data_IF_310521597487
#
_entry.id   IF_310521597487
#
_cell.length_a   1.000
_cell.length_b   1.000
_cell.length_c   1.000
_cell.angle_alpha   90.00
_cell.angle_beta   90.00
_cell.angle_gamma   90.00
#
_symmetry.space_group_name_H-M   'P 1'
#
loop_
_entity.id
_entity.type
_entity.pdbx_description
1 polymer ?
#
# COMPACT_ATOMS: atom_id res chain seq x y z
N UNK A 1 -18.08 30.09 10.39
CA UNK A 1 -18.79 29.34 9.84
C UNK A 1 -18.53 27.86 10.41
N UNK A 2 -20.03 27.62 9.97
CA UNK A 2 -19.75 25.58 10.19
C UNK A 2 -19.19 25.08 9.18
N UNK A 3 -18.06 25.01 8.97
CA UNK A 3 -18.16 23.46 8.06
C UNK A 3 -18.69 22.23 8.57
N UNK A 4 -19.56 21.28 7.25
CA UNK A 4 -19.96 20.38 7.74
C UNK A 4 -18.97 19.08 7.32
N UNK A 5 -19.19 18.03 8.61
CA UNK A 5 -18.19 16.99 9.00
C UNK A 5 -18.11 16.02 7.58
N UNK A 6 -18.66 16.38 7.01
CA UNK A 6 -18.01 15.90 4.99
C UNK A 6 -16.90 16.57 4.65
N UNK A 7 -16.85 18.21 4.72
CA UNK A 7 -15.72 18.97 4.41
C UNK A 7 -14.21 18.79 5.03
N UNK A 8 -14.41 18.81 6.43
CA UNK A 8 -13.01 18.38 7.29
C UNK A 8 -12.38 17.04 6.73
N UNK A 9 -13.11 15.95 6.42
CA UNK A 9 -12.67 14.57 5.93
C UNK A 9 -12.43 14.46 4.72
N UNK A 10 -12.59 15.38 3.42
CA UNK A 10 -11.74 15.55 2.25
C UNK A 10 -10.82 16.61 2.24
N UNK A 11 -10.75 17.57 3.49
CA UNK A 11 -9.50 18.40 3.60
C UNK A 11 -8.48 17.11 3.87
N UNK A 12 -8.41 16.52 4.52
CA UNK A 12 -7.89 15.50 5.17
C UNK A 12 -7.10 14.27 3.62
N UNK A 13 -7.46 13.61 2.44
CA UNK A 13 -6.93 13.22 2.14
C UNK A 13 -6.60 13.72 0.79
N UNK A 14 -7.08 15.20 0.62
CA UNK A 14 -6.22 15.97 -0.07
C UNK A 14 -4.88 16.39 0.73
N UNK A 15 -4.94 16.95 1.90
CA UNK A 15 -3.21 17.17 2.26
C UNK A 15 -2.53 15.81 2.22
N UNK A 16 -3.12 14.39 2.01
CA UNK A 16 -2.09 13.52 1.58
C UNK A 16 -1.17 13.73 0.47
N UNK A 17 -2.10 13.97 -0.72
CA UNK A 17 -1.65 14.52 -1.56
C UNK A 17 -0.45 15.45 -1.73
N UNK A 18 -1.65 16.73 -1.52
CA UNK A 18 -0.44 17.92 -1.33
C UNK A 18 0.82 18.02 -0.30
N UNK A 19 0.89 16.78 0.88
CA UNK A 19 1.89 16.93 1.40
C UNK A 19 2.55 15.86 1.19
N UNK A 20 2.35 14.80 0.48
CA UNK A 20 3.30 13.40 -0.20
C UNK A 20 4.66 14.20 -1.03
N UNK A 21 6.04 13.65 -0.11
CA UNK A 21 7.23 13.33 -0.64
C UNK A 21 7.35 12.80 -2.24
N UNK A 22 6.46 12.21 -2.91
CA UNK A 22 6.71 12.50 -4.10
C UNK A 22 5.54 12.58 -5.29
N UNK A 23 5.73 12.64 -6.45
CA UNK A 23 4.18 13.20 -7.56
C UNK A 23 3.53 12.75 -6.85
N UNK A 24 2.16 13.36 -6.57
CA UNK A 24 1.43 12.90 -6.19
C UNK A 24 -0.44 12.96 -6.68
N UNK A 25 -1.44 12.49 -7.13
CA UNK A 25 -2.82 13.13 -7.14
C UNK A 25 -3.98 11.99 -6.39
N UNK A 26 -4.89 12.93 -6.41
CA UNK A 26 -5.97 11.91 -5.97
C UNK A 26 -7.43 12.08 -7.07
N UNK A 27 -7.68 10.45 -7.61
CA UNK A 27 -9.04 10.83 -8.28
C UNK A 27 -10.41 10.54 -7.57
N UNK A 28 -11.43 11.23 -8.02
CA UNK A 28 -12.70 10.57 -7.72
C UNK A 28 -13.34 9.24 -7.85
N UNK A 29 -14.48 9.22 -8.51
CA UNK A 29 -15.13 8.04 -8.39
C UNK A 29 -15.45 7.71 -10.11
N UNK A 30 -15.32 9.23 -10.30
CA UNK A 30 -15.69 9.54 -12.08
C UNK A 30 -14.42 9.89 -12.83
N UNK A 31 -12.75 8.85 -12.12
CA UNK A 31 -12.09 9.11 -12.59
C UNK A 31 -11.46 10.80 -12.91
N UNK A 32 -12.03 11.63 -12.13
CA UNK A 32 -11.61 12.91 -12.69
C UNK A 32 -10.53 13.28 -10.94
N UNK A 33 -9.01 14.04 -11.28
CA UNK A 33 -8.28 14.37 -10.57
C UNK A 33 -8.75 15.60 -9.23
N UNK A 34 -8.91 14.82 -8.35
CA UNK A 34 -9.63 16.03 -7.21
C UNK A 34 -8.36 16.86 -6.38
N UNK A 35 -7.27 15.96 -6.54
CA UNK A 35 -6.18 16.83 -6.05
C UNK A 35 -4.98 16.11 -6.70
N UNK A 36 -3.81 17.40 -6.83
CA UNK A 36 -2.65 17.47 -7.23
C UNK A 36 -1.58 18.27 -6.96
N UNK A 37 -0.63 17.63 -6.56
CA UNK A 37 0.37 17.82 -5.39
C UNK A 37 1.85 19.08 -6.56
N UNK A 38 2.39 20.07 -5.82
CA UNK A 38 3.75 20.64 -6.37
C UNK A 38 4.68 19.34 -6.77
N UNK A 39 4.57 18.57 -6.83
CA UNK A 39 5.82 17.60 -6.96
C UNK A 39 5.04 16.97 -8.54
N UNK A 40 4.20 16.80 -8.73
CA UNK A 40 3.29 16.44 -9.73
C UNK A 40 3.47 17.15 -11.02
N UNK A 41 3.31 18.87 -10.44
CA UNK A 41 3.38 19.97 -11.36
C UNK A 41 4.53 20.14 -11.55
N UNK A 42 5.29 19.56 -11.05
CA UNK A 42 7.20 19.93 -11.36
C UNK A 42 7.21 18.01 -12.33
N UNK A 43 7.13 17.34 -11.86
CA UNK A 43 7.19 16.00 -12.80
C UNK A 43 5.98 16.50 -14.45
N UNK A 44 5.47 16.79 -14.35
CA UNK A 44 3.86 16.82 -15.61
C UNK A 44 4.13 18.29 -16.09
N UNK A 45 4.41 19.23 -15.39
CA UNK A 45 4.10 20.92 -16.03
C UNK A 45 2.84 21.38 -15.54
N UNK A 46 2.27 20.21 -15.05
CA UNK A 46 0.62 20.95 -15.05
C UNK A 46 0.25 21.59 -13.87
N UNK A 47 0.00 22.86 -13.62
CA UNK A 47 -0.61 23.29 -12.22
C UNK A 47 -1.69 22.53 -11.93
N UNK A 48 -2.04 22.66 -10.42
CA UNK A 48 -3.18 22.59 -9.70
C UNK A 48 -4.74 22.90 -10.50
N UNK A 49 -4.38 24.39 -10.98
CA UNK A 49 -5.58 24.58 -11.89
C UNK A 49 -6.02 24.07 -12.65
N UNK A 50 -4.75 23.87 -13.73
CA UNK A 50 -5.12 23.07 -14.93
C UNK A 50 -5.36 21.39 -14.51
N UNK A 51 -4.96 20.67 -13.47
CA UNK A 51 -5.11 19.04 -13.51
C UNK A 51 -6.46 18.54 -12.97
N UNK A 52 -6.78 19.78 -11.96
CA UNK A 52 -7.85 19.38 -10.74
C UNK A 52 -8.98 19.36 -11.89
N UNK A 53 -10.44 18.47 -11.90
CA UNK A 53 -11.63 18.67 -12.80
C UNK A 53 -11.11 17.55 -13.98
N UNK A 54 -10.03 17.12 -14.14
CA UNK A 54 -9.69 16.91 -15.67
C UNK A 54 -9.73 15.09 -15.20
N UNK A 55 -10.05 14.89 -16.47
CA UNK A 55 -9.49 12.84 -16.47
C UNK A 55 -8.34 12.58 -16.76
N UNK A 56 -8.02 12.00 -15.15
CA UNK A 56 -6.97 11.15 -15.42
C UNK A 56 -5.81 10.71 -16.37
N UNK A 57 -6.82 9.76 -17.25
CA UNK A 57 -6.02 9.61 -18.17
C UNK A 57 -5.11 11.04 -19.30
N UNK A 58 -6.00 11.99 -19.24
CA UNK A 58 -5.63 13.32 -19.79
C UNK A 58 -4.37 13.99 -19.03
N UNK A 59 -4.44 13.77 -17.98
CA UNK A 59 -3.04 14.35 -17.37
C UNK A 59 -1.75 13.36 -17.72
N UNK A 60 -1.80 12.02 -17.08
CA UNK A 60 -0.51 11.48 -17.08
C UNK A 60 -0.53 10.52 -18.62
N UNK A 61 -1.37 10.33 -19.04
CA UNK A 61 -0.76 9.96 -20.42
C UNK A 61 -0.21 8.67 -20.55
N UNK A 62 -0.28 8.02 -19.50
CA UNK A 62 1.02 6.73 -19.30
C UNK A 62 1.10 6.00 -20.72
N UNK A 63 1.99 5.29 -21.19
CA UNK A 63 2.41 4.61 -21.92
C UNK A 63 3.34 3.38 -21.03
N UNK A 64 3.56 2.04 -21.13
CA UNK A 64 4.20 1.01 -20.89
C UNK A 64 5.76 1.52 -21.50
N UNK A 65 6.78 0.51 -20.97
CA UNK A 65 8.15 0.77 -21.74
C UNK A 65 8.40 0.43 -22.76
N UNK A 66 7.19 -0.73 -23.43
CA UNK A 66 7.02 -1.11 -25.23
C UNK A 66 5.78 -0.12 -25.68
N UNK A 67 5.36 1.06 -25.32
CA UNK A 67 4.94 1.80 -26.05
C UNK A 67 3.33 1.23 -26.08
N UNK A 68 2.82 0.52 -25.45
CA UNK A 68 1.43 0.33 -25.33
C UNK A 68 0.77 1.55 -24.30
N UNK A 69 -0.34 1.80 -24.58
CA UNK A 69 -1.12 3.10 -23.65
C UNK A 69 -1.45 1.90 -23.13
N UNK A 70 -1.21 3.03 -21.33
CA UNK A 70 -1.35 2.44 -19.92
C UNK A 70 -2.52 3.53 -19.93
N UNK A 71 -2.89 4.52 -20.26
CA UNK A 71 -3.67 5.35 -19.79
C UNK A 71 -5.22 5.30 -21.07
N UNK A 72 -6.04 5.37 -20.76
CA UNK A 72 -7.35 5.66 -21.24
C UNK A 72 -8.63 5.64 -20.66
N UNK A 73 -9.94 6.09 -21.31
CA UNK A 73 -10.79 6.40 -20.53
C UNK A 73 -11.51 4.68 -19.72
N UNK A 74 -10.72 3.48 -19.70
CA UNK A 74 -11.64 2.57 -19.53
C UNK A 74 -10.28 1.41 -19.31
N UNK A 75 -9.45 2.23 -18.96
CA UNK A 75 -7.49 1.12 -18.97
C UNK A 75 -7.55 0.31 -17.16
N UNK A 76 -7.16 -0.84 -17.24
CA UNK A 76 -6.84 -1.80 -16.25
C UNK A 76 -6.85 -1.14 -15.12
N UNK A 77 -5.96 -0.23 -14.94
CA UNK A 77 -5.85 0.78 -13.65
C UNK A 77 -7.07 1.11 -13.23
N UNK A 78 -7.93 1.80 -14.31
CA UNK A 78 -9.27 2.28 -13.19
C UNK A 78 -10.15 1.10 -13.31
N UNK A 79 -10.00 0.15 -13.62
CA UNK A 79 -10.89 -1.19 -13.40
C UNK A 79 -10.53 -1.70 -11.84
N UNK A 80 -9.27 -1.75 -11.81
CA UNK A 80 -8.88 -2.21 -10.26
C UNK A 80 -8.99 -1.09 -9.56
N UNK A 81 -9.08 0.29 -9.94
CA UNK A 81 -8.97 1.49 -8.69
C UNK A 81 -11.26 1.21 -8.24
N UNK A 82 -11.67 0.99 -9.39
CA UNK A 82 -13.01 0.59 -9.01
C UNK A 82 -13.65 -1.14 -8.26
N UNK A 83 -12.58 -1.83 -8.27
CA UNK A 83 -12.63 -2.95 -7.55
C UNK A 83 -12.05 -2.56 -5.77
N UNK A 84 -11.40 -1.75 -5.87
CA UNK A 84 -10.71 -1.53 -4.55
C UNK A 84 -9.04 -2.04 -4.40
N UNK A 85 -8.49 -2.48 -5.89
CA UNK A 85 -7.64 -3.00 -6.51
C UNK A 85 -6.09 -2.07 -6.20
N UNK A 86 -5.49 -1.65 -5.97
CA UNK A 86 -4.07 -0.65 -6.05
C UNK A 86 -3.34 -1.11 -7.16
N UNK A 87 -3.32 -0.14 -8.03
CA UNK A 87 -1.99 -0.43 -9.52
C UNK A 87 -0.87 -0.70 -9.51
N UNK A 88 -0.08 -1.20 -9.38
CA UNK A 88 1.86 -0.80 -9.92
C UNK A 88 2.18 -0.95 -11.27
N UNK A 89 3.04 0.11 -11.31
CA UNK A 89 3.33 -0.04 -12.80
C UNK A 89 4.91 0.38 -12.96
N UNK A 90 5.84 -0.87 -12.85
CA UNK A 90 7.30 0.15 -13.10
C UNK A 90 7.48 0.68 -14.24
N UNK A 91 8.43 1.74 -14.43
CA UNK A 91 9.49 1.85 -15.48
C UNK A 91 8.48 1.78 -16.65
N UNK A 92 7.44 2.72 -16.76
CA UNK A 92 6.21 3.32 -17.73
C UNK A 92 6.67 4.83 -18.08
N UNK A 93 6.01 5.51 -19.05
CA UNK A 93 6.52 6.79 -19.74
C UNK A 93 4.91 7.91 -19.44
N UNK A 94 5.21 8.83 -18.80
CA UNK A 94 4.28 9.51 -18.43
C UNK A 94 4.99 11.05 -19.78
N UNK A 95 3.04 11.21 -20.12
CA UNK A 95 3.31 12.64 -20.78
C UNK A 95 3.42 13.69 -20.10
N UNK A 96 4.60 14.70 -19.96
CA UNK A 96 4.57 15.87 -19.98
C UNK A 96 3.52 16.74 -20.68
N UNK A 97 3.63 18.21 -20.21
CA UNK A 97 2.87 18.95 -20.84
C UNK A 97 3.22 19.37 -21.97
N UNK A 98 4.27 20.35 -21.68
CA UNK A 98 5.55 20.81 -23.11
C UNK A 98 5.27 19.29 -23.83
N UNK A 99 4.87 17.97 -23.66
CA UNK A 99 5.09 17.14 -24.93
C UNK A 99 6.43 16.07 -24.70
N UNK A 100 7.22 16.30 -23.64
CA UNK A 100 8.23 15.14 -23.33
C UNK A 100 7.58 14.00 -22.91
N UNK A 101 8.57 12.83 -23.20
CA UNK A 101 8.37 12.03 -21.88
C UNK A 101 8.88 12.29 -20.59
N UNK A 102 8.41 11.50 -20.01
CA UNK A 102 8.86 11.44 -18.16
C UNK A 102 8.66 9.60 -18.01
N UNK A 103 10.28 9.35 -17.30
CA UNK A 103 9.93 8.08 -17.01
C UNK A 103 9.29 8.19 -15.54
N UNK A 104 8.86 6.95 -15.17
CA UNK A 104 8.58 7.31 -13.71
C UNK A 104 7.74 5.51 -13.43
N UNK A 105 7.30 5.32 -12.24
CA UNK A 105 6.97 4.31 -11.96
C UNK A 105 5.00 4.61 -11.35
N UNK A 106 4.27 4.06 -11.63
CA UNK A 106 3.41 4.63 -11.24
C UNK A 106 3.05 3.38 -9.87
N UNK A 107 2.99 4.18 -8.66
CA UNK A 107 2.11 3.17 -7.35
C UNK A 107 0.66 3.44 -7.25
N UNK A 108 -0.39 3.20 -6.24
CA UNK A 108 -1.49 3.79 -6.26
C UNK A 108 -1.97 3.11 -4.66
N UNK A 109 -2.99 3.55 -3.71
CA UNK A 109 -3.63 3.49 -2.94
C UNK A 109 -5.19 3.11 -3.33
N UNK A 110 -5.96 2.08 -3.40
CA UNK A 110 -7.06 1.91 -4.16
C UNK A 110 -8.09 2.21 -2.69
N UNK A 111 -9.08 3.22 -2.25
CA UNK A 111 -9.66 3.59 -1.44
C UNK A 111 -10.32 2.12 -0.65
N UNK A 112 -9.87 1.38 -0.04
CA UNK A 112 -11.49 -0.07 0.34
C UNK A 112 -12.37 0.39 0.65
N UNK A 113 -13.37 0.07 0.37
CA UNK A 113 -15.19 -0.07 0.56
C UNK A 113 -15.18 0.94 2.58
N UNK A 114 -14.40 0.46 3.28
CA UNK A 114 -14.72 1.34 4.49
C UNK A 114 -14.29 2.32 4.36
N UNK A 115 -13.14 2.57 3.90
CA UNK A 115 -12.52 3.80 3.42
C UNK A 115 -13.37 4.87 2.69
N UNK A 116 -13.98 4.35 1.35
CA UNK A 116 -15.20 4.90 0.26
C UNK A 116 -15.88 5.33 0.79
N UNK A 117 -16.41 4.91 2.14
CA UNK A 117 -17.66 5.31 2.85
C UNK A 117 -17.54 6.28 3.82
N UNK A 118 -16.11 6.01 4.75
CA UNK A 118 -15.49 7.52 5.32
C UNK A 118 -15.75 8.94 4.90
N UNK A 119 -14.95 8.68 3.40
CA UNK A 119 -14.85 9.51 2.64
C UNK A 119 -15.88 10.16 1.67
N UNK A 120 -17.11 9.48 1.86
CA UNK A 120 -18.32 10.09 0.93
C UNK A 120 -18.12 9.28 -0.36
N UNK A 121 -17.41 8.78 -0.85
CA UNK A 121 -17.07 8.56 -2.40
C UNK A 121 -16.35 9.14 -3.06
N UNK A 122 -15.78 10.73 -2.62
CA UNK A 122 -15.29 11.76 -3.05
C UNK A 122 -14.05 11.55 -3.91
N UNK A 123 -13.56 10.09 -2.97
CA UNK A 123 -11.64 9.52 -3.58
C UNK A 123 -12.11 8.30 -3.37
N UNK A 124 -11.54 7.54 -4.95
CA UNK A 124 -11.64 6.35 -5.38
C UNK A 124 -9.91 6.04 -5.03
N UNK A 125 -9.12 6.74 -5.54
CA UNK A 125 -7.72 6.41 -5.43
C UNK A 125 -6.69 7.30 -5.26
N UNK A 126 -5.56 7.29 -4.41
CA UNK A 126 -4.42 7.90 -4.54
C UNK A 126 -3.37 7.55 -5.13
N UNK A 127 -2.67 8.40 -6.29
CA UNK A 127 -1.67 7.86 -7.60
C UNK A 127 -0.69 8.57 -7.13
N UNK A 128 0.68 7.83 -6.78
CA UNK A 128 2.10 8.36 -6.53
C UNK A 128 3.08 7.63 -7.85
N UNK A 129 3.59 8.99 -8.19
CA UNK A 129 4.80 9.02 -9.38
C UNK A 129 5.78 9.13 -8.95
N UNK A 130 6.68 8.06 -9.08
CA UNK A 130 7.91 7.87 -8.64
C UNK A 130 9.28 8.12 -9.46
N UNK A 131 10.18 8.63 -9.61
CA UNK A 131 11.44 9.02 -10.38
C UNK A 131 12.33 7.68 -10.03
N UNK A 132 12.41 6.49 -10.94
CA UNK A 132 13.32 5.42 -10.55
C UNK A 132 13.98 5.49 -11.05
N UNK A 133 15.28 5.73 -9.73
CA UNK A 133 16.52 5.12 -9.94
C UNK A 133 16.33 3.53 -8.68
N UNK A 134 15.41 3.44 -8.11
CA UNK A 134 15.32 1.82 -7.25
C UNK A 134 14.65 1.37 -8.08
N UNK A 135 15.51 0.23 -9.14
CA UNK A 135 14.96 -0.98 -9.28
C UNK A 135 15.32 -2.19 -8.09
N UNK A 136 14.44 -2.79 -7.30
CA UNK A 136 14.53 -3.65 -6.66
C UNK A 136 15.18 -4.93 -7.40
N UNK A 137 16.43 -5.64 -7.06
CA UNK A 137 17.38 -6.43 -7.79
C UNK A 137 16.27 -7.91 -7.35
N UNK A 138 16.13 -8.20 -8.95
CA UNK A 138 15.24 -9.52 -8.61
C UNK A 138 15.95 -10.44 -9.11
N UNK A 139 16.30 -11.55 -8.72
CA UNK A 139 17.36 -12.72 -8.56
C UNK A 139 17.12 -13.41 -9.82
N UNK A 140 18.19 -13.03 -11.24
CA UNK A 140 18.20 -13.55 -12.43
C UNK A 140 17.89 -14.72 -12.22
N UNK A 141 18.20 -15.90 -11.66
CA UNK A 141 17.69 -17.12 -11.79
C UNK A 141 16.38 -17.85 -11.09
N UNK A 142 15.22 -16.81 -10.36
CA UNK A 142 13.92 -17.46 -10.31
C UNK A 142 13.17 -16.97 -11.37
N UNK A 143 12.54 -18.25 -11.73
CA UNK A 143 11.47 -18.40 -13.27
C UNK A 143 10.37 -17.94 -12.60
N UNK A 144 9.67 -17.78 -11.50
CA UNK A 144 8.36 -17.20 -10.95
C UNK A 144 8.72 -16.02 -9.64
N UNK A 145 7.88 -15.13 -9.93
CA UNK A 145 7.95 -13.88 -9.30
C UNK A 145 6.60 -14.50 -8.95
N UNK A 146 5.98 -14.16 -7.39
CA UNK A 146 4.60 -14.09 -6.98
C UNK A 146 4.48 -12.89 -6.04
N UNK A 147 3.34 -12.00 -6.36
CA UNK A 147 3.26 -10.34 -5.77
C UNK A 147 1.83 -10.41 -4.40
N UNK A 148 1.95 -10.77 -3.45
CA UNK A 148 0.82 -11.05 -2.39
C UNK A 148 0.34 -10.02 -1.89
N UNK A 149 1.24 -9.03 -1.84
CA UNK A 149 1.22 -7.46 -0.99
C UNK A 149 0.28 -6.38 -1.38
N UNK A 150 -0.95 -6.81 -1.63
CA UNK A 150 -2.01 -6.24 -2.59
C UNK A 150 -2.55 -7.38 -3.38
N UNK A 151 -3.26 -6.62 -4.61
CA UNK A 151 -3.51 -7.69 -5.50
C UNK A 151 -2.29 -8.68 -5.92
N UNK A 152 -2.81 -10.00 -5.98
CA UNK A 152 -2.30 -11.19 -6.45
C UNK A 152 -1.69 -11.40 -8.28
N UNK A 153 -0.42 -10.84 -7.92
CA UNK A 153 0.08 -11.33 -9.13
C UNK A 153 1.25 -12.45 -9.64
N UNK A 154 1.66 -12.33 -10.51
CA UNK A 154 2.26 -13.48 -10.96
C UNK A 154 3.32 -13.02 -12.18
N UNK A 155 4.18 -13.15 -12.65
CA UNK A 155 6.08 -12.86 -13.47
C UNK A 155 6.77 -14.01 -13.86
N UNK A 156 6.73 -14.74 -14.93
CA UNK A 156 7.68 -15.41 -15.62
C UNK A 156 8.57 -14.96 -16.60
N UNK A 157 9.91 -15.35 -16.38
CA UNK A 157 10.66 -14.82 -17.62
C UNK A 157 10.44 -12.84 -17.90
N UNK A 158 10.08 -12.78 -17.06
CA UNK A 158 10.33 -11.30 -17.44
C UNK A 158 8.83 -10.90 -18.02
N UNK A 159 7.95 -12.05 -17.88
CA UNK A 159 6.14 -11.32 -18.65
C UNK A 159 5.20 -11.64 -17.81
N UNK A 160 4.21 -10.71 -17.60
CA UNK A 160 3.28 -11.11 -16.26
C UNK A 160 2.42 -12.05 -17.38
N UNK A 161 1.85 -13.07 -16.03
CA UNK A 161 0.91 -14.23 -16.15
C UNK A 161 -0.26 -13.47 -16.05
N UNK A 162 -0.75 -13.67 -17.11
CA UNK A 162 -2.64 -13.41 -16.88
C UNK A 162 -3.52 -14.39 -16.50
N UNK A 163 -3.82 -14.28 -14.63
CA UNK A 163 -4.68 -15.48 -13.90
C UNK A 163 -5.74 -15.02 -14.31
N UNK A 164 -6.19 -14.32 -15.17
CA UNK A 164 -7.86 -13.95 -15.81
C UNK A 164 -8.21 -15.04 -16.31
N UNK A 165 -7.51 -15.15 -17.48
CA UNK A 165 -7.35 -16.27 -18.45
C UNK A 165 -7.47 -17.56 -18.03
N UNK A 166 -7.26 -18.04 -16.80
CA UNK A 166 -7.23 -19.25 -16.04
C UNK A 166 -8.48 -19.93 -16.30
N UNK A 167 -8.87 -21.10 -16.97
CA UNK A 167 -9.77 -21.92 -16.78
C UNK A 167 -10.52 -22.51 -15.45
N UNK A 168 -9.54 -22.64 -14.90
CA UNK A 168 -9.69 -22.91 -13.57
C UNK A 168 -9.65 -22.25 -12.29
N UNK A 169 -10.37 -21.56 -11.86
CA UNK A 169 -10.35 -20.42 -10.47
C UNK A 169 -9.77 -20.91 -9.28
N UNK A 170 -10.13 -22.51 -8.78
CA UNK A 170 -9.42 -23.39 -7.59
C UNK A 170 -7.58 -23.51 -7.79
N UNK A 171 -7.18 -23.29 -9.07
CA UNK A 171 -6.37 -23.57 -9.36
C UNK A 171 -5.09 -22.42 -8.80
N UNK A 172 -5.63 -21.18 -8.98
CA UNK A 172 -5.26 -19.74 -8.67
C UNK A 172 -5.47 -19.90 -6.86
N UNK A 173 -6.62 -20.45 -6.57
CA UNK A 173 -6.62 -20.28 -4.99
C UNK A 173 -5.53 -21.19 -4.21
N UNK A 174 -5.35 -22.35 -5.27
CA UNK A 174 -4.86 -23.65 -4.55
C UNK A 174 -3.31 -23.00 -4.84
N UNK A 175 -2.92 -22.13 -5.50
CA UNK A 175 -1.16 -21.41 -5.48
C UNK A 175 -0.90 -20.18 -3.83
N UNK A 176 -2.39 -19.76 -4.35
CA UNK A 176 -2.38 -18.50 -3.03
C UNK A 176 -2.13 -19.24 -2.03
N UNK A 177 -2.67 -20.33 -1.25
CA UNK A 177 -2.73 -21.13 -0.48
C UNK A 177 -1.49 -21.35 -0.17
N UNK A 178 -1.04 -22.03 -1.30
CA UNK A 178 0.64 -22.99 -1.02
C UNK A 178 1.76 -21.81 -1.02
N UNK A 179 1.53 -20.93 -1.21
CA UNK A 179 2.41 -19.59 -1.02
C UNK A 179 2.65 -18.95 0.21
N UNK A 180 0.75 -18.87 0.97
CA UNK A 180 1.06 -18.41 2.42
C UNK A 180 2.01 -19.87 3.12
N UNK A 181 1.74 -21.09 2.69
CA UNK A 181 2.64 -22.10 3.38
C UNK A 181 3.86 -22.32 2.65
N UNK A 182 4.76 -21.33 2.16
CA UNK A 182 5.82 -21.36 1.07
C UNK A 182 6.81 -22.17 2.17
N UNK A 183 7.37 -23.29 1.68
CA UNK A 183 8.82 -24.13 2.09
C UNK A 183 8.00 -25.03 2.87
N UNK A 184 6.52 -25.37 3.37
CA UNK A 184 5.83 -26.31 4.07
C UNK A 184 5.23 -27.16 3.23
N UNK A 185 5.26 -28.34 3.47
CA UNK A 185 4.25 -29.25 2.77
C UNK A 185 2.56 -29.28 3.29
N UNK A 186 1.71 -29.25 2.61
CA UNK A 186 0.47 -29.07 2.90
C UNK A 186 -0.12 -30.15 2.40
N UNK A 187 -0.66 -30.91 3.25
CA UNK A 187 -1.34 -32.72 3.44
C UNK A 187 -2.52 -32.47 2.51
N UNK A 188 -2.79 -33.09 1.15
CA UNK A 188 -4.16 -32.67 0.57
C UNK A 188 -5.58 -32.78 0.99
N UNK A 189 -5.81 -33.15 2.42
CA UNK A 189 -7.15 -33.02 3.05
C UNK A 189 -7.25 -31.47 3.45
N UNK A 190 -6.23 -30.78 4.26
CA UNK A 190 -5.95 -29.81 4.53
C UNK A 190 -6.68 -29.03 2.82
N UNK A 191 -6.11 -29.24 1.92
CA UNK A 191 -6.00 -28.53 0.49
C UNK A 191 -8.07 -28.59 -0.17
N UNK A 192 -8.04 -29.90 0.20
CA UNK A 192 -9.80 -30.44 -0.03
C UNK A 192 -10.41 -29.57 1.04
N UNK A 193 -10.48 -29.59 2.27
CA UNK A 193 -11.00 -28.90 2.87
C UNK A 193 -11.11 -27.04 2.70
N UNK A 194 -9.97 -26.56 2.16
CA UNK A 194 -9.94 -25.34 2.37
C UNK A 194 -10.72 -24.62 1.12
N UNK A 195 -10.46 -25.62 -0.15
CA UNK A 195 -10.76 -25.30 -1.78
C UNK A 195 -12.36 -25.72 -2.06
N UNK A 196 -12.61 -26.65 -1.19
CA UNK A 196 -14.18 -27.52 -1.56
C UNK A 196 -15.26 -28.16 0.11
N UNK A 197 -14.92 -27.02 0.88
CA UNK A 197 -15.53 -27.71 2.55
C UNK A 197 -16.47 -28.62 2.43
N UNK A 198 -17.65 -28.95 1.48
CA UNK A 198 -18.58 -29.51 1.66
C UNK A 198 -18.38 -30.95 0.77
N UNK A 199 -17.24 -31.09 0.15
CA UNK A 199 -16.80 -32.44 -0.49
C UNK A 199 -16.55 -33.89 0.27
N UNK A 200 -16.68 -34.60 0.32
CA UNK A 200 -16.45 -35.29 0.65
C UNK A 200 -14.63 -36.21 0.36
N UNK A 201 -14.36 -36.61 0.90
CA UNK A 201 -12.73 -36.83 0.98
C UNK A 201 -12.58 -37.62 -0.48
N UNK A 202 -13.12 -38.90 -0.99
CA UNK A 202 -12.78 -39.47 -2.21
C UNK A 202 -13.25 -38.41 -3.50
N UNK A 203 -14.13 -37.44 -3.33
CA UNK A 203 -14.60 -36.75 -4.85
C UNK A 203 -13.44 -35.54 -4.47
N UNK A 204 -13.30 -34.86 -3.21
CA UNK A 204 -11.99 -33.86 -2.91
C UNK A 204 -10.83 -34.34 -3.53
N UNK A 205 -10.43 -35.98 -3.45
CA UNK A 205 -9.01 -36.14 -3.87
C UNK A 205 -9.29 -35.84 -5.59
N UNK A 206 -10.19 -36.53 -6.32
CA UNK A 206 -10.58 -36.71 -7.47
C UNK A 206 -10.45 -34.61 -8.58
N UNK A 207 -11.01 -33.64 -7.76
CA UNK A 207 -10.99 -33.02 -7.61
C UNK A 207 -9.36 -31.70 -7.91
N UNK A 208 -8.55 -32.11 -6.61
CA UNK A 208 -7.76 -32.08 -6.19
C UNK A 208 -6.25 -32.22 -6.92
N UNK A 209 -6.36 -33.42 -7.68
CA UNK A 209 -5.81 -34.45 -8.53
C UNK A 209 -6.12 -33.47 -9.92
N UNK A 210 -6.83 -32.80 -10.79
CA UNK A 210 -7.21 -32.78 -11.46
C UNK A 210 -6.79 -30.74 -11.59
N UNK A 211 -6.99 -30.19 -10.30
CA UNK A 211 -7.03 -28.54 -10.09
C UNK A 211 -5.47 -28.46 -9.83
N UNK A 212 -4.23 -29.28 -9.29
CA UNK A 212 -3.27 -29.27 -8.81
C UNK A 212 -2.44 -29.73 -10.83
N UNK A 213 -3.13 -30.56 -11.24
CA UNK A 213 -2.46 -31.18 -12.83
C UNK A 213 -2.65 -29.74 -13.67
N UNK A 214 -4.06 -28.77 -13.48
CA UNK A 214 -3.97 -27.84 -14.18
C UNK A 214 -2.94 -26.51 -13.99
N UNK A 215 -2.98 -26.57 -12.76
CA UNK A 215 -2.37 -25.61 -12.17
C UNK A 215 -0.35 -25.88 -12.74
N UNK A 216 -0.35 -26.96 -12.85
CA UNK A 216 1.15 -27.05 -13.31
C UNK A 216 1.11 -27.40 -14.66
N UNK A 217 0.02 -27.18 -15.27
CA UNK A 217 -0.22 -27.24 -16.80
C UNK A 217 -0.02 -25.38 -17.34
N UNK A 218 -0.69 -24.40 -16.47
CA UNK A 218 -0.41 -22.76 -16.77
C UNK A 218 0.97 -22.52 -16.34
N UNK A 219 1.56 -23.06 -15.08
CA UNK A 219 2.63 -23.10 -14.88
C UNK A 219 3.90 -23.32 -16.19
N UNK A 220 3.89 -24.52 -16.13
CA UNK A 220 4.50 -24.74 -17.85
C UNK A 220 4.50 -23.64 -18.75
N UNK A 221 3.40 -23.28 -19.03
CA UNK A 221 3.04 -22.88 -20.37
C UNK A 221 3.91 -21.15 -20.17
N UNK A 222 4.08 -20.89 -19.14
CA UNK A 222 4.51 -19.61 -19.22
C UNK A 222 6.15 -19.81 -18.43
N UNK A 223 6.16 -20.99 -18.95
CA UNK A 223 7.69 -21.56 -18.86
C UNK A 223 8.52 -21.47 -17.68
N UNK A 224 7.57 -22.00 -15.87
CA UNK A 224 7.79 -22.19 -15.20
C UNK A 224 7.76 -23.95 -14.85
N UNK A 225 9.21 -23.84 -14.71
CA UNK A 225 9.63 -25.45 -14.41
C UNK A 225 8.42 -26.26 -13.49
N UNK A 226 8.06 -27.29 -13.70
CA UNK A 226 7.54 -28.11 -12.72
C UNK A 226 7.99 -28.58 -11.58
N UNK A 227 9.21 -28.58 -10.84
CA UNK A 227 9.80 -28.89 -9.88
C UNK A 227 9.53 -27.32 -8.49
N UNK A 228 8.63 -26.39 -8.99
CA UNK A 228 8.53 -25.78 -8.39
C UNK A 228 6.99 -25.94 -7.35
N UNK A 229 6.03 -26.87 -7.70
CA UNK A 229 5.52 -27.24 -7.10
C UNK A 229 5.60 -29.28 -6.69
N UNK A 230 6.29 -29.85 -5.59
CA UNK A 230 6.58 -30.76 -5.35
C UNK A 230 5.30 -31.53 -4.80
N UNK A 231 5.25 -33.22 -5.05
CA UNK A 231 4.46 -34.07 -4.58
C UNK A 231 5.12 -34.53 -3.36
N UNK A 232 5.04 -34.37 -2.49
CA UNK A 232 5.92 -35.22 -1.14
C UNK A 232 4.81 -35.93 -0.42
N UNK A 233 4.81 -37.47 -0.61
CA UNK A 233 3.55 -38.42 0.02
C UNK A 233 2.12 -37.80 -0.47
N UNK A 234 1.36 -37.38 0.55
CA UNK A 234 0.16 -37.06 0.87
C UNK A 234 -0.06 -35.79 0.92
N UNK A 235 1.58 -34.85 0.26
CA UNK A 235 1.10 -33.31 0.79
C UNK A 235 1.90 -32.80 -0.58
N UNK A 236 2.00 -31.34 -0.64
CA UNK A 236 1.95 -30.55 -2.17
C UNK A 236 2.81 -29.48 -1.07
N UNK A 237 3.96 -29.44 -1.75
CA UNK A 237 5.25 -28.40 -1.55
C UNK A 237 5.49 -27.73 -2.36
N UNK A 238 5.18 -25.96 -2.20
CA UNK A 238 5.79 -25.13 -3.19
C UNK A 238 7.14 -24.76 -2.76
N UNK A 239 8.28 -24.78 -3.47
CA UNK A 239 9.66 -24.63 -3.08
C UNK A 239 9.91 -22.92 -3.13
N UNK A 240 10.85 -22.65 -1.91
CA UNK A 240 11.10 -21.14 -1.62
C UNK A 240 12.38 -20.88 -2.24
N UNK A 241 13.32 -21.90 -2.75
CA UNK A 241 14.35 -22.02 -3.57
C UNK A 241 14.32 -21.37 -4.99
N UNK A 242 12.88 -22.23 -5.45
CA UNK A 242 12.98 -21.39 -7.36
C UNK A 242 12.02 -20.23 -7.13
N UNK A 243 11.41 -19.85 -6.40
CA UNK A 243 10.11 -18.93 -6.62
C UNK A 243 10.83 -17.48 -5.97
N UNK A 244 10.24 -16.35 -6.50
CA UNK A 244 10.33 -15.21 -5.79
C UNK A 244 9.38 -14.67 -5.03
N UNK A 245 8.85 -14.23 -3.69
CA UNK A 245 7.47 -13.65 -3.45
C UNK A 245 8.19 -12.61 -2.57
N UNK A 246 7.03 -11.39 -2.85
CA UNK A 246 7.39 -10.24 -2.37
C UNK A 246 7.62 -10.15 -1.16
N UNK A 247 6.57 -10.74 -0.28
CA UNK A 247 6.16 -10.97 1.02
C UNK A 247 7.78 -11.19 1.79
N UNK A 248 8.21 -12.44 0.98
CA UNK A 248 9.53 -12.80 1.96
C UNK A 248 10.75 -11.44 1.53
N UNK A 249 10.74 -10.92 0.94
CA UNK A 249 11.51 -9.79 0.41
C UNK A 249 11.30 -8.63 1.23
N UNK A 250 10.06 -7.83 1.41
CA UNK A 250 9.29 -7.40 2.41
C UNK A 250 9.95 -7.61 3.93
N UNK A 251 9.76 -8.88 4.35
CA UNK A 251 10.07 -9.03 5.61
C UNK A 251 11.60 -9.17 6.04
N UNK A 252 12.38 -9.34 4.75
CA UNK A 252 13.94 -9.25 4.94
C UNK A 252 14.32 -7.94 4.96
N UNK A 253 13.66 -6.70 3.90
CA UNK A 253 14.02 -5.62 4.28
C UNK A 253 13.49 -5.01 5.46
N UNK A 254 12.65 -5.13 6.43
CA UNK A 254 11.97 -5.02 7.46
C UNK A 254 13.08 -5.34 8.77
N UNK A 255 13.61 -6.42 8.89
CA UNK A 255 14.50 -7.31 9.37
C UNK A 255 15.64 -6.37 9.09
N UNK A 256 16.54 -6.14 8.21
CA UNK A 256 17.51 -5.53 8.13
C UNK A 256 17.90 -4.54 8.30
N UNK A 257 16.15 -3.08 8.11
CA UNK A 257 15.82 -2.20 8.70
C UNK A 257 16.53 -2.03 10.28
N UNK A 258 15.53 -2.79 10.86
CA UNK A 258 15.33 -3.05 12.11
C UNK A 258 16.97 -3.08 12.62
N UNK A 259 17.78 -4.22 12.05
CA UNK A 259 19.18 -4.46 12.55
C UNK A 259 19.61 -3.32 12.39
N UNK A 260 19.93 -2.37 11.33
CA UNK A 260 20.88 -1.14 11.30
C UNK A 260 20.24 0.20 12.49
N UNK A 261 19.08 0.01 12.56
CA UNK A 261 18.31 0.86 13.23
C UNK A 261 18.83 1.13 14.73
N UNK A 262 19.04 -0.02 15.16
CA UNK A 262 19.38 -0.66 16.30
C UNK A 262 21.05 -0.77 16.48
N UNK A 263 21.75 -0.24 15.63
CA UNK A 263 22.98 0.48 15.47
C UNK A 263 23.33 1.91 15.33
N UNK A 264 21.74 2.45 15.03
CA UNK A 264 21.68 3.74 14.97
C UNK A 264 22.32 3.96 13.54
N UNK A 265 22.78 3.17 12.60
CA UNK A 265 22.83 3.55 11.28
C UNK A 265 21.21 3.92 10.44
N UNK A 266 21.13 5.02 11.29
CA UNK A 266 19.55 5.65 10.52
C UNK A 266 19.57 5.68 8.94
N UNK A 267 20.25 6.29 8.26
CA UNK A 267 20.31 6.22 6.25
C UNK A 267 20.04 5.33 5.60
N UNK A 268 20.55 4.35 6.64
CA UNK A 268 21.07 2.64 5.42
C UNK A 268 19.63 2.00 5.97
N UNK A 269 19.11 1.99 7.80
CA UNK A 269 17.84 1.55 8.08
C UNK A 269 16.99 2.41 7.08
N UNK A 270 16.48 3.53 7.07
CA UNK A 270 15.48 4.36 5.88
C UNK A 270 15.55 4.11 4.75
N UNK A 271 16.61 3.43 4.09
CA UNK A 271 16.84 2.85 2.76
C UNK A 271 16.04 1.73 2.74
N UNK A 272 16.33 0.66 3.60
CA UNK A 272 16.13 -0.99 3.74
C UNK A 272 14.38 -0.58 3.98
N UNK A 273 14.09 0.30 4.48
CA UNK A 273 12.81 -0.07 5.26
C UNK A 273 12.28 1.18 4.11
N UNK A 274 12.47 2.21 3.05
CA UNK A 274 12.00 2.49 2.01
C UNK A 274 11.64 1.54 0.63
N UNK A 275 12.67 0.81 0.46
CA UNK A 275 12.39 -0.56 -0.26
C UNK A 275 11.52 -1.75 0.25
N UNK A 276 11.22 -1.87 1.62
CA UNK A 276 10.16 -2.64 1.78
C UNK A 276 8.39 -2.02 1.75
N UNK A 277 8.38 -0.18 2.13
CA UNK A 277 7.53 -0.10 1.38
C UNK A 277 7.19 -0.02 0.22
N UNK A 278 8.36 -0.28 -0.84
CA UNK A 278 7.53 -0.38 -2.45
C UNK A 278 7.17 -1.70 -2.60
N UNK A 279 7.75 -2.73 -1.92
CA UNK A 279 7.03 -3.95 -1.94
C UNK A 279 5.36 -3.87 -1.71
N UNK A 280 5.36 -3.32 -0.21
CA UNK A 280 3.83 -3.37 -0.16
C UNK A 280 2.62 -2.28 -0.34
N UNK A 281 1.78 -3.02 -1.83
CA UNK A 281 1.15 -2.04 -2.58
C UNK A 281 -0.62 -1.92 -1.75
N UNK A 282 -0.64 -3.06 -0.94
CA UNK A 282 -1.92 -3.47 -0.22
C UNK A 282 -2.16 -4.55 0.47
N UNK A 283 -3.43 -5.07 1.82
CA UNK A 283 -3.44 -6.06 2.38
C UNK A 283 -3.03 -7.15 1.24
N UNK A 284 -2.20 -8.14 2.23
CA UNK A 284 -2.47 -9.67 1.90
C UNK A 284 -3.11 -10.09 1.16
N UNK A 285 -3.22 -10.50 -0.34
CA UNK A 285 -4.03 -11.23 -1.12
C UNK A 285 -5.72 -10.51 -0.76
N UNK A 286 -5.55 -9.40 -1.06
CA UNK A 286 -6.75 -8.36 -0.85
C UNK A 286 -8.49 -8.95 -1.66
N UNK A 287 -8.18 -9.34 -2.30
CA UNK A 287 -9.09 -10.26 -3.20
C UNK A 287 -9.62 -11.60 -2.36
N UNK A 288 -9.18 -12.05 -1.29
CA UNK A 288 -9.16 -12.94 -0.74
C UNK A 288 -9.98 -12.85 0.75
N UNK A 289 -11.32 -11.65 0.53
CA UNK A 289 -11.67 -10.66 1.63
C UNK A 289 -12.61 -12.03 2.70
N UNK A 290 -12.84 -13.00 2.37
CA UNK A 290 -13.62 -13.74 2.66
C UNK A 290 -13.13 -15.08 3.10
N UNK A 291 -11.75 -15.23 3.13
CA UNK A 291 -10.66 -16.77 2.97
C UNK A 291 -10.32 -16.79 4.34
N UNK A 292 -10.50 -17.51 5.19
CA UNK A 292 -10.36 -17.21 6.11
C UNK A 292 -8.53 -17.79 6.49
N UNK A 293 -8.26 -18.79 5.81
CA UNK A 293 -7.12 -19.82 5.28
C UNK A 293 -6.01 -18.10 5.11
N UNK A 294 -5.92 -17.57 4.65
CA UNK A 294 -5.28 -16.19 4.64
C UNK A 294 -4.97 -14.72 5.28
N UNK A 295 -6.55 -14.93 6.50
CA UNK A 295 -6.86 -14.07 7.31
C UNK A 295 -5.91 -13.52 8.28
N UNK A 296 -5.18 -14.76 9.39
CA UNK A 296 -4.20 -14.44 10.19
C UNK A 296 -2.54 -13.90 9.43
N UNK A 297 -2.35 -13.93 8.35
CA UNK A 297 -1.27 -13.53 7.72
C UNK A 297 -1.23 -12.13 7.35
N UNK A 298 -2.63 -11.79 6.70
CA UNK A 298 -2.96 -10.89 6.71
C UNK A 298 -2.61 -9.56 7.37
N UNK A 299 -3.27 -9.73 8.65
CA UNK A 299 -3.53 -9.07 9.70
C UNK A 299 -1.88 -8.79 10.49
N UNK A 300 -1.52 -9.89 10.27
CA UNK A 300 0.76 -10.07 10.21
C UNK A 300 1.36 -9.20 10.12
N UNK A 301 1.00 -9.23 8.63
CA UNK A 301 1.83 -8.42 7.27
C UNK A 301 1.32 -6.99 8.02
N UNK A 302 0.12 -6.91 7.60
CA UNK A 302 -0.70 -5.44 8.10
C UNK A 302 0.17 -4.94 9.49
N UNK A 303 0.35 -5.28 10.82
CA UNK A 303 0.79 -4.77 11.22
C UNK A 303 2.02 -4.75 11.73
N UNK A 304 2.92 -6.02 10.56
CA UNK A 304 4.23 -5.41 10.33
C UNK A 304 4.67 -4.26 9.71
N UNK A 305 3.96 -3.92 8.64
CA UNK A 305 3.66 -2.99 7.47
C UNK A 305 3.41 -1.44 8.39
N UNK A 306 2.61 -1.32 9.37
CA UNK A 306 2.55 -0.45 10.25
C UNK A 306 3.50 -0.57 11.25
N UNK A 307 4.55 -1.16 11.99
CA UNK A 307 5.70 -1.37 12.85
C UNK A 307 6.75 -1.03 12.06
N UNK A 308 6.84 -0.71 10.85
CA UNK A 308 7.74 -0.28 9.55
C UNK A 308 7.73 1.01 9.36
N UNK A 309 6.28 1.65 9.14
CA UNK A 309 5.75 2.63 9.09
C UNK A 309 6.08 3.85 10.27
N UNK A 310 5.90 3.52 11.40
CA UNK A 310 6.71 3.87 12.54
C UNK A 310 8.21 3.64 12.54
N UNK A 311 8.87 3.19 12.10
CA UNK A 311 10.41 3.14 13.00
C UNK A 311 10.78 4.27 11.45
N UNK A 312 10.20 3.55 9.94
CA UNK A 312 10.94 4.77 9.37
C UNK A 312 10.86 6.19 9.54
N UNK A 313 9.48 6.81 10.34
CA UNK A 313 9.24 8.02 10.56
C UNK A 313 9.99 8.43 11.46
N UNK A 314 10.54 7.38 12.55
CA UNK A 314 11.62 7.77 13.28
C UNK A 314 13.10 7.93 13.03
N UNK A 315 13.29 7.29 12.10
CA UNK A 315 14.51 7.55 11.01
C UNK A 315 14.52 8.37 10.38
N UNK A 316 13.75 8.70 9.64
CA UNK A 316 13.81 10.74 9.38
C UNK A 316 13.83 11.45 10.22
N UNK A 317 13.22 11.23 11.96
CA UNK A 317 13.08 12.14 12.72
C UNK A 317 14.70 12.46 13.33
N UNK A 318 15.42 11.44 13.24
CA UNK A 318 16.98 11.32 13.86
C UNK A 318 17.72 11.66 12.72
N UNK A 319 17.12 11.87 11.52
CA UNK A 319 18.07 12.57 10.43
C UNK A 319 17.80 14.03 10.47
N UNK A 320 16.79 14.53 10.97
CA UNK A 320 16.52 15.85 11.05
C UNK A 320 15.76 16.24 10.04
N UNK A 321 15.12 15.32 9.51
CA UNK A 321 14.12 15.37 8.00
C UNK A 321 12.26 15.29 8.94
N UNK A 322 11.97 15.96 9.75
CA UNK A 322 11.08 16.16 10.37
C UNK A 322 9.75 16.07 9.32
N UNK A 323 9.90 16.99 8.48
CA UNK A 323 8.73 17.03 7.46
C UNK A 323 8.34 15.94 6.64
N UNK A 324 9.15 14.72 6.06
CA UNK A 324 8.80 13.53 5.92
C UNK A 324 7.93 12.46 6.85
N UNK A 325 9.07 12.81 8.35
CA UNK A 325 8.28 11.99 9.33
C UNK A 325 6.90 12.32 9.65
N UNK A 326 6.47 13.37 9.36
CA UNK A 326 5.01 13.72 9.40
C UNK A 326 4.06 12.64 8.19
N UNK A 327 4.97 12.76 6.92
CA UNK A 327 4.27 12.38 5.99
C UNK A 327 4.08 10.73 6.36
N UNK A 328 4.98 10.13 7.01
CA UNK A 328 5.13 8.87 6.48
C UNK A 328 3.76 8.14 8.02
N UNK A 329 3.72 9.54 9.03
CA UNK A 329 2.60 9.11 9.95
C UNK A 329 1.52 9.53 9.06
N UNK A 330 1.01 10.47 8.61
CA UNK A 330 0.02 10.40 7.50
C UNK A 330 -0.38 9.27 6.90
N UNK A 331 0.41 9.09 6.07
CA UNK A 331 0.54 7.86 5.43
C UNK A 331 0.00 6.54 5.93
N UNK A 332 0.13 6.48 7.10
CA UNK A 332 -0.09 5.22 8.08
C UNK A 332 -1.79 5.42 8.43
N UNK A 333 -2.13 6.51 8.51
CA UNK A 333 -3.50 6.79 8.86
C UNK A 333 -4.31 6.79 7.78
N UNK A 334 -3.81 6.66 6.61
CA UNK A 334 -4.45 6.26 5.35
C UNK A 334 -5.08 5.14 5.39
N UNK A 335 -4.05 3.79 5.53
CA UNK A 335 -4.08 2.79 5.94
C UNK A 335 -5.40 2.31 6.65
N UNK A 336 -4.60 2.85 7.91
CA UNK A 336 -5.55 2.60 9.39
C UNK A 336 -5.41 3.75 9.73
N UNK A 337 -6.77 4.57 10.09
CA UNK A 337 -7.43 5.84 10.64
C UNK A 337 -7.64 5.53 11.93
N UNK A 338 -7.24 4.30 12.37
CA UNK A 338 -7.68 4.24 13.85
C UNK A 338 -6.68 4.21 14.49
N UNK A 339 -5.55 3.76 14.05
CA UNK A 339 -4.30 3.83 14.36
C UNK A 339 -4.21 4.85 15.66
N UNK A 340 -4.41 5.33 16.78
CA UNK A 340 -4.05 6.05 17.57
C UNK A 340 -2.33 6.57 17.94
N UNK A 341 -1.92 5.65 17.66
CA UNK A 341 -0.06 5.75 17.93
C UNK A 341 0.21 6.79 16.93
N UNK A 342 -0.22 6.34 15.88
CA UNK A 342 0.22 6.78 15.01
C UNK A 342 -0.06 9.08 14.46
N UNK A 343 -1.63 8.95 15.17
CA UNK A 343 -2.26 10.18 15.94
C UNK A 343 -1.02 10.80 16.54
N UNK A 344 -0.82 10.17 18.00
CA UNK A 344 0.10 10.76 18.78
C UNK A 344 1.28 10.86 18.42
N UNK A 345 2.16 10.05 17.39
CA UNK A 345 3.46 10.27 16.97
C UNK A 345 3.02 11.38 15.83
N UNK A 346 2.48 11.46 15.54
CA UNK A 346 1.51 13.24 14.16
C UNK A 346 2.27 14.04 14.88
N UNK A 347 0.67 14.05 16.25
CA UNK A 347 0.99 15.18 16.62
C UNK A 347 2.43 15.73 17.64
N UNK A 348 3.06 15.07 17.89
CA UNK A 348 4.30 15.41 18.87
C UNK A 348 5.43 15.79 17.46
N UNK A 349 5.10 14.94 15.91
CA UNK A 349 5.78 15.35 15.48
C UNK A 349 5.63 16.92 15.01
N UNK A 350 4.16 17.57 14.50
CA UNK A 350 4.01 18.41 14.63
C UNK A 350 4.37 20.01 15.58
N UNK A 351 4.18 19.61 16.54
CA UNK A 351 4.93 20.56 17.51
C UNK A 351 6.35 20.86 17.44
N UNK A 352 7.10 19.74 17.12
CA UNK A 352 8.52 19.70 16.90
C UNK A 352 9.07 20.53 16.00
N UNK A 353 8.27 20.51 14.87
CA UNK A 353 7.99 21.45 13.44
C UNK A 353 7.30 22.37 13.78
N UNK A 354 7.27 23.02 15.20
CA UNK A 354 6.77 24.50 15.10
C UNK A 354 5.24 24.62 14.77
N UNK A 355 4.41 23.72 14.33
CA UNK A 355 3.20 23.52 13.89
C UNK A 355 2.04 22.93 15.17
N UNK A 356 2.10 23.69 16.14
CA UNK A 356 1.68 22.86 17.23
C UNK A 356 -0.04 23.50 16.79
N UNK A 357 -0.47 24.44 16.27
CA UNK A 357 -2.06 24.42 15.76
C UNK A 357 -2.38 23.51 15.26
N UNK A 358 -1.97 22.66 13.80
CA UNK A 358 -2.09 21.52 13.27
C UNK A 358 -2.24 20.18 15.06
N UNK A 359 -0.79 20.31 15.32
CA UNK A 359 -1.46 19.06 16.32
C UNK A 359 -2.27 19.14 16.91
N UNK A 360 -3.27 20.20 17.54
CA UNK A 360 -4.39 20.64 18.16
C UNK A 360 -5.67 19.74 17.21
N UNK A 361 -5.50 20.51 15.89
CA UNK A 361 -6.69 19.83 14.89
C UNK A 361 -6.42 17.70 14.83
N UNK A 362 -5.08 17.39 14.62
CA UNK A 362 -4.76 16.06 14.67
C UNK A 362 -5.39 15.50 15.58
N UNK A 363 -5.51 15.79 17.09
CA UNK A 363 -6.17 15.14 18.11
C UNK A 363 -7.53 15.27 17.60
N UNK A 364 -8.40 16.25 17.33
CA UNK A 364 -9.80 16.49 17.49
C UNK A 364 -10.43 15.31 16.37
N UNK A 365 -9.32 15.24 15.26
CA UNK A 365 -9.68 14.18 14.16
C UNK A 365 -9.47 13.01 14.56
N UNK A 366 -8.31 12.45 15.45
CA UNK A 366 -7.81 10.99 16.39
C UNK A 366 -9.73 10.93 17.15
N UNK A 367 -10.21 12.13 17.69
CA UNK A 367 -11.05 11.50 18.87
C UNK A 367 -12.29 11.27 17.49
N UNK A 368 -12.74 11.87 16.53
CA UNK A 368 -13.54 12.02 15.95
C UNK A 368 -13.76 10.52 15.04
N UNK A 369 -12.79 10.33 15.00
CA UNK A 369 -12.81 8.57 13.83
C UNK A 369 -12.72 7.74 15.27
N UNK A 370 -11.85 7.51 16.52
CA UNK A 370 -12.16 6.46 17.44
C UNK A 370 -13.59 6.37 17.95
N UNK A 371 -14.21 7.90 18.45
CA UNK A 371 -15.76 7.62 18.89
C UNK A 371 -16.93 7.15 17.81
N UNK A 372 -16.39 7.96 16.57
CA UNK A 372 -17.19 7.10 15.48
C UNK A 372 -17.15 5.81 15.00
N UNK A 373 -16.08 4.94 15.48
CA UNK A 373 -15.56 3.62 14.98
C UNK A 373 -16.03 2.79 16.09
N UNK A 374 -15.38 3.24 17.05
CA UNK A 374 -15.58 2.38 18.67
C UNK A 374 -16.31 2.73 19.85
N UNK A 375 -16.78 3.93 19.09
CA UNK A 375 -17.24 4.48 20.95
C UNK A 375 -16.34 5.18 21.67
N UNK A 376 -15.34 4.87 21.61
CA UNK A 376 -14.40 5.15 23.21
C UNK A 376 -13.51 6.45 22.51
N UNK A 377 -12.97 7.25 23.65
CA UNK A 377 -12.32 8.49 23.60
C UNK A 377 -11.07 7.97 23.54
N UNK A 378 -9.90 8.61 23.01
CA UNK A 378 -8.37 8.56 22.97
C UNK A 378 -8.24 8.09 24.20
N UNK A 379 -6.68 7.43 24.19
CA UNK A 379 -6.13 6.55 25.35
C UNK A 379 -5.52 8.28 26.02
N UNK A 380 -5.25 8.05 27.14
CA UNK A 380 -4.83 8.91 28.41
C UNK A 380 -3.38 9.48 28.23
N UNK A 381 -2.18 8.77 27.21
CA UNK A 381 -1.36 9.55 26.29
C UNK A 381 -1.80 10.54 25.63
N UNK A 382 -2.53 10.17 24.55
CA UNK A 382 -2.75 11.07 23.35
C UNK A 382 -3.37 12.93 24.43
N UNK A 383 -4.21 12.15 25.12
CA UNK A 383 -4.90 13.51 25.98
C UNK A 383 -4.44 14.16 26.34
N UNK A 384 -3.19 13.51 27.55
CA UNK A 384 -1.90 13.85 28.04
C UNK A 384 -1.23 15.08 26.96
N UNK A 385 -0.88 14.80 26.06
CA UNK A 385 -0.34 15.41 24.83
C UNK A 385 -0.86 16.79 24.28
N UNK A 386 -2.09 16.22 24.17
CA UNK A 386 -3.43 17.49 23.96
C UNK A 386 -3.03 18.49 25.08
N UNK A 387 -3.63 18.15 26.35
CA UNK A 387 -3.46 19.02 27.27
C UNK A 387 -1.81 19.80 27.35
N UNK A 388 -0.97 19.15 27.48
CA UNK A 388 0.37 19.76 26.96
C UNK A 388 0.62 20.82 26.07
N UNK A 389 0.06 20.51 24.72
CA UNK A 389 0.26 21.59 23.60
C UNK A 389 -0.90 22.86 23.79
N UNK A 390 -1.68 22.71 24.73
CA UNK A 390 -2.94 23.77 24.98
C UNK A 390 -1.99 24.75 25.54
N UNK A 391 -1.56 24.17 26.82
CA UNK A 391 -0.71 25.12 28.07
C UNK A 391 0.58 25.86 27.43
N UNK A 392 1.50 25.03 26.29
CA UNK A 392 2.65 25.39 25.72
C UNK A 392 1.71 26.60 24.97
N UNK A 393 0.81 26.67 23.89
CA UNK A 393 0.42 27.82 22.81
C UNK A 393 0.52 28.96 23.80
N UNK A 394 0.02 28.84 25.35
CA UNK A 394 -0.71 29.64 26.02
C UNK A 394 0.40 30.80 26.48
N UNK A 395 1.37 30.47 26.92
CA UNK A 395 3.01 30.52 27.06
C UNK A 395 3.54 31.57 26.05
N UNK A 396 3.65 30.87 24.56
CA UNK A 396 4.23 32.06 23.30
C UNK A 396 3.25 33.04 22.95
N UNK A 397 2.08 32.54 23.68
CA UNK A 397 1.14 34.00 23.06
C UNK A 397 1.34 35.18 23.95
N UNK A 398 1.47 34.82 25.37
CA UNK A 398 1.96 35.53 26.52
C UNK A 398 3.49 36.96 26.47
N UNK A 399 4.17 35.45 25.91
CA UNK A 399 5.60 36.07 25.65
C UNK A 399 5.81 37.35 24.58
N UNK A 400 4.81 36.61 23.36
CA UNK A 400 4.29 37.83 22.27
C UNK A 400 3.57 39.69 22.30
N UNK A 401 2.72 38.97 22.99
CA UNK A 401 2.07 40.40 24.19
C UNK A 401 2.93 41.10 25.02
N UNK A 402 4.03 40.39 26.03
CA UNK A 402 4.60 41.50 26.72
C UNK A 402 6.22 42.24 25.76
N UNK A 403 6.43 42.00 24.69
CA UNK A 403 7.68 42.53 23.85
C UNK A 403 7.13 43.43 23.06
N UNK A 404 5.54 44.77 23.54
CA UNK A 404 5.21 45.08 22.38
C UNK A 404 4.87 46.71 23.29
N UNK A 405 5.28 46.76 24.14
CA UNK A 405 5.33 47.88 25.19
C UNK A 405 6.39 48.68 25.78
#
# INVERSE_FOLDING_TARGET
MKFSGSDEVITHATDLVEFASDAALAIDVNDRVVAWNTRAQQMLGYSPSEAIGQQCCNVLQATLSGGEPLCHPDCDVLRSFRNCIPYNVPNCRLRHQSGKWVMASISSVAMSERARRLYADKIMAIIFLRDEAIVTPVPQHRTLQVFTLGGFGMVAGGHSIDIGKWKRKHAVTLLKYLVTQLDRPVHRERLIDCLWPDVGEKQGWGRLKVTMYCLRQELRANGVKDEVVKTVDNAYLLRRDVIWVDTDVFERFVTEGQMLQQREQWSEALSRYNEARHLYQGDYLEEETYSDWCAEERERLHELYLEMLARTAECYLELGQCADAIQICRKALVFDPCRENFHFILMEYLVKDGRPDLALVQYRHCQQVLVREFGVQPLPETQRLYQQILKGGDTTRQASSQGRN
#
